data_IF_709636206980
#
_entry.id   IF_709636206980
#
_cell.length_a   1.000
_cell.length_b   1.000
_cell.length_c   1.000
_cell.angle_alpha   90.00
_cell.angle_beta   90.00
_cell.angle_gamma   90.00
#
_symmetry.space_group_name_H-M   'P 1'
#
loop_
_entity.id
_entity.type
_entity.pdbx_description
1 polymer ?
#
# COMPACT_ATOMS: atom_id res chain seq x y z
N UNK A 1 -5.29 3.50 -17.52
CA UNK A 1 -3.94 3.60 -16.13
C UNK A 1 -3.43 1.60 -16.67
N UNK A 2 -2.51 1.32 -16.65
CA UNK A 2 -2.57 -0.40 -16.97
C UNK A 2 -2.16 -0.50 -15.49
N UNK A 3 -3.23 -2.05 -15.24
CA UNK A 3 -3.36 -2.28 -13.83
C UNK A 3 -1.78 -2.82 -13.00
N UNK A 4 -0.55 -2.64 -13.82
CA UNK A 4 0.67 -2.77 -13.55
C UNK A 4 1.44 -1.49 -12.58
N UNK A 5 1.04 -0.52 -13.62
CA UNK A 5 1.57 1.04 -13.23
C UNK A 5 0.26 1.46 -11.89
N UNK A 6 -0.51 0.89 -11.63
CA UNK A 6 -0.99 1.05 -10.22
C UNK A 6 -0.53 0.48 -9.30
N UNK A 7 -0.24 -0.78 -9.52
CA UNK A 7 0.43 -1.74 -8.29
C UNK A 7 1.35 -0.56 -7.79
N UNK A 8 2.21 -0.71 -9.05
CA UNK A 8 3.91 0.22 -8.37
C UNK A 8 3.48 1.33 -8.01
N UNK A 9 3.02 2.04 -8.07
CA UNK A 9 2.26 3.64 -7.43
C UNK A 9 1.71 3.08 -6.04
N UNK A 10 0.79 2.60 -5.62
CA UNK A 10 0.03 1.98 -4.72
C UNK A 10 1.31 1.43 -3.51
N UNK A 11 2.46 0.84 -4.48
CA UNK A 11 3.41 -0.05 -3.37
C UNK A 11 4.69 1.43 -3.81
N UNK A 12 4.63 2.20 -3.93
CA UNK A 12 5.76 3.48 -4.08
C UNK A 12 5.16 4.22 -2.73
N UNK A 13 3.92 4.74 -2.57
CA UNK A 13 3.06 5.05 -1.79
C UNK A 13 3.04 4.24 -0.28
N UNK A 14 2.96 2.60 -0.19
CA UNK A 14 3.43 2.04 0.86
C UNK A 14 5.29 2.46 1.25
N UNK A 15 5.66 2.74 0.46
CA UNK A 15 7.38 2.67 0.76
C UNK A 15 8.04 4.16 1.47
N UNK A 16 6.91 5.36 0.43
CA UNK A 16 7.61 6.68 0.88
C UNK A 16 7.70 7.05 2.38
N UNK A 17 6.27 6.31 2.84
CA UNK A 17 6.14 6.86 4.57
C UNK A 17 6.39 5.19 5.24
N UNK A 18 7.30 4.67 5.74
CA UNK A 18 8.20 3.74 6.78
C UNK A 18 7.05 3.86 7.81
N UNK A 19 6.31 4.87 8.28
CA UNK A 19 5.47 4.98 9.62
C UNK A 19 3.81 4.59 9.41
N UNK A 20 3.71 5.42 7.70
CA UNK A 20 1.99 5.65 7.85
C UNK A 20 1.78 4.53 7.24
N UNK A 21 0.08 3.74 7.75
CA UNK A 21 -0.97 2.95 7.07
C UNK A 21 -1.75 3.77 6.67
N UNK A 22 -1.88 3.41 5.35
CA UNK A 22 -2.46 3.81 3.97
C UNK A 22 -3.96 3.41 4.27
N UNK A 23 -4.61 4.60 4.68
CA UNK A 23 -6.25 4.26 4.25
C UNK A 23 -6.38 4.18 2.97
N UNK A 24 -7.71 3.59 2.53
CA UNK A 24 -7.97 3.69 0.94
C UNK A 24 -7.96 4.86 0.20
N UNK A 25 -8.61 6.09 1.17
CA UNK A 25 -8.78 7.35 0.76
C UNK A 25 -7.33 8.17 0.11
N UNK A 26 -6.14 7.87 1.10
CA UNK A 26 -5.47 8.16 0.73
C UNK A 26 -4.52 7.46 -0.28
N UNK A 27 -4.49 6.43 -0.92
CA UNK A 27 -4.41 6.18 -1.73
C UNK A 27 -5.04 6.12 -3.16
N UNK A 28 -6.94 6.38 -3.05
CA UNK A 28 -7.14 6.94 -4.03
C UNK A 28 -6.46 8.93 -4.54
N UNK A 29 -5.83 9.48 -3.23
CA UNK A 29 -5.58 10.78 -3.64
C UNK A 29 -3.73 10.30 -4.28
N UNK A 30 -3.41 9.60 -4.00
CA UNK A 30 -2.03 9.64 -4.21
C UNK A 30 -2.19 8.83 -5.74
N UNK A 31 -2.70 7.91 -5.70
CA UNK A 31 -2.47 7.03 -7.24
C UNK A 31 -3.48 7.32 -7.66
N UNK A 32 -4.33 8.29 -7.61
CA UNK A 32 -5.53 8.85 -8.88
C UNK A 32 -6.45 7.16 -9.30
N UNK A 33 -6.54 6.37 -8.27
CA UNK A 33 -7.50 4.93 -8.45
C UNK A 33 -8.45 4.89 -7.91
N UNK A 34 -9.71 4.44 -8.41
CA UNK A 34 -11.18 3.90 -8.24
C UNK A 34 -10.42 3.14 -6.93
N UNK A 35 -11.64 3.28 -5.87
CA UNK A 35 -11.62 2.13 -4.81
C UNK A 35 -11.74 0.58 -5.63
N UNK A 36 -12.21 0.25 -6.22
CA UNK A 36 -12.56 -0.70 -6.91
C UNK A 36 -11.16 -1.48 -7.20
N UNK A 37 -10.56 -0.39 -7.65
CA UNK A 37 -8.97 -1.40 -8.80
C UNK A 37 -7.78 -1.03 -7.13
N UNK A 38 -8.36 -0.30 -6.53
CA UNK A 38 -7.68 -0.72 -5.13
C UNK A 38 -7.61 -1.68 -3.97
N UNK A 39 -8.95 -2.35 -3.93
CA UNK A 39 -9.21 -3.39 -3.45
C UNK A 39 -8.20 -4.55 -3.98
N UNK A 40 -8.56 -4.94 -5.34
CA UNK A 40 -8.12 -5.74 -6.10
C UNK A 40 -6.50 -5.91 -6.16
N UNK A 41 -5.64 -4.73 -5.82
CA UNK A 41 -4.11 -4.54 -5.26
C UNK A 41 -3.81 -5.45 -3.76
N UNK A 42 -4.79 -4.43 -3.00
CA UNK A 42 -4.62 -4.66 -1.53
C UNK A 42 -5.28 -6.70 -1.32
N UNK A 43 -6.07 -6.32 -2.12
CA UNK A 43 -6.38 -8.56 -1.72
C UNK A 43 -4.95 -8.80 -2.55
N UNK A 44 -4.06 -8.67 -3.29
CA UNK A 44 -3.06 -9.34 -3.99
C UNK A 44 -1.64 -8.94 -3.46
N UNK A 45 -1.62 -7.91 -2.67
CA UNK A 45 -0.48 -7.76 -1.69
C UNK A 45 -0.63 -8.63 -0.29
N UNK A 46 -1.61 -8.67 0.12
CA UNK A 46 -2.35 -9.75 1.53
C UNK A 46 -2.07 -10.96 0.97
N UNK A 47 -2.29 -11.89 -0.05
CA UNK A 47 -2.20 -12.94 -0.54
C UNK A 47 -0.44 -13.17 -0.41
N UNK A 48 0.34 -12.25 -0.55
CA UNK A 48 1.60 -12.12 -0.68
C UNK A 48 2.41 -12.02 0.49
N UNK A 49 1.45 -11.87 1.47
CA UNK A 49 1.97 -11.59 2.99
C UNK A 49 2.85 -9.93 2.68
N UNK A 50 2.77 -9.36 2.21
CA UNK A 50 3.41 -8.05 1.95
C UNK A 50 2.87 -6.81 2.75
N UNK A 51 1.52 -6.97 2.74
CA UNK A 51 0.39 -5.95 3.50
C UNK A 51 -0.34 -6.79 4.71
N UNK A 52 -0.19 -5.99 5.97
CA UNK A 52 -1.14 -6.30 7.19
C UNK A 52 -2.29 -5.33 7.53
N UNK A 53 -3.00 -5.42 8.37
CA UNK A 53 -3.90 -4.31 8.52
C UNK A 53 -3.71 -3.82 9.45
N UNK A 54 -3.62 -2.41 9.65
CA UNK A 54 -3.33 -1.58 10.71
C UNK A 54 -4.97 -0.92 11.75
N UNK A 55 -5.05 -0.64 12.70
CA UNK A 55 -5.96 -0.79 13.27
C UNK A 55 -5.27 0.47 14.43
N UNK A 56 -6.47 1.48 14.62
CA UNK A 56 -6.21 2.62 15.57
C UNK A 56 -4.76 3.48 15.16
N UNK A 57 -4.92 3.94 13.70
CA UNK A 57 -4.36 5.20 13.28
C UNK A 57 -4.41 6.30 13.82
N UNK A 58 -3.14 6.97 14.67
CA UNK A 58 -3.09 8.42 15.25
C UNK A 58 -2.80 9.14 14.53
N UNK A 59 -3.76 10.39 14.26
CA UNK A 59 -2.80 11.75 14.21
C UNK A 59 -1.42 12.26 15.45
N UNK A 60 -1.18 13.58 14.68
CA UNK A 60 -0.05 13.90 15.55
C UNK A 60 -0.58 14.79 16.70
N UNK A 61 -1.85 14.47 17.15
CA UNK A 61 -2.57 14.71 17.93
C UNK A 61 -2.45 13.72 19.01
N UNK A 62 -2.17 12.36 18.94
CA UNK A 62 -2.80 11.14 19.26
C UNK A 62 -4.10 10.59 19.02
N UNK A 63 -4.73 11.13 18.41
CA UNK A 63 -6.15 10.67 18.08
C UNK A 63 -6.13 9.43 17.65
N UNK A 64 -7.21 8.64 17.55
CA UNK A 64 -7.81 7.46 16.21
C UNK A 64 -8.45 7.92 15.45
N UNK A 65 -8.04 8.44 14.44
CA UNK A 65 -8.25 8.86 12.78
C UNK A 65 -8.88 7.78 12.02
N UNK A 66 -8.74 6.45 12.08
CA UNK A 66 -9.14 5.53 11.50
C UNK A 66 -8.60 3.89 11.76
N UNK A 67 -8.92 3.39 10.25
CA UNK A 67 -7.46 2.05 10.41
C UNK A 67 -7.08 2.15 8.23
N UNK A 68 -6.26 1.27 8.28
CA UNK A 68 -5.60 0.98 7.33
C UNK A 68 -4.62 -0.11 6.94
N UNK A 69 -4.01 -0.08 5.91
CA UNK A 69 -2.76 -0.97 5.88
C UNK A 69 -1.54 -0.53 6.18
N UNK A 70 -0.31 -1.69 6.18
CA UNK A 70 0.82 -0.93 6.57
C UNK A 70 1.56 -2.54 5.94
N UNK A 71 2.81 -2.20 5.77
CA UNK A 71 3.64 -3.37 5.39
C UNK A 71 3.72 -4.24 6.59
N UNK A 72 4.03 -5.19 6.31
CA UNK A 72 4.53 -6.52 6.87
C UNK A 72 6.25 -6.83 7.10
N UNK A 73 6.71 -6.92 8.33
CA UNK A 73 8.08 -7.10 8.97
C UNK A 73 8.59 -8.01 7.91
N UNK A 74 8.32 -9.09 7.12
CA UNK A 74 8.52 -9.85 6.35
C UNK A 74 8.56 -9.30 4.82
N UNK A 75 7.88 -8.24 4.73
CA UNK A 75 8.08 -7.75 3.47
C UNK A 75 9.19 -6.92 3.53
N UNK A 76 10.90 -7.09 3.69
CA UNK A 76 11.70 -5.87 3.79
C UNK A 76 11.65 -5.14 2.26
N UNK A 77 11.68 -3.76 2.52
CA UNK A 77 11.69 -2.73 1.32
C UNK A 77 12.19 -3.21 0.38
N UNK A 78 12.95 -4.40 0.16
CA UNK A 78 14.13 -5.05 -0.77
C UNK A 78 13.36 -5.58 -1.53
N UNK A 79 12.80 -6.79 -0.58
CA UNK A 79 11.90 -7.82 -1.35
C UNK A 79 10.51 -7.26 -2.14
N UNK A 80 10.16 -5.86 -1.69
CA UNK A 80 9.14 -4.97 -2.29
C UNK A 80 9.91 -4.23 -3.20
N UNK A 81 10.59 -3.53 -3.66
CA UNK A 81 11.43 -3.18 -4.61
C UNK A 81 11.93 -4.10 -5.74
N UNK A 82 12.52 -5.78 -5.39
CA UNK A 82 12.60 -6.73 -5.88
C UNK A 82 11.65 -6.55 -7.07
N UNK A 83 10.30 -7.53 -6.20
CA UNK A 83 8.92 -7.34 -6.47
C UNK A 83 8.79 -6.35 -7.46
N UNK A 84 8.69 -4.84 -7.76
CA UNK A 84 8.28 -3.82 -8.13
C UNK A 84 9.08 -4.10 -10.04
N UNK A 85 10.80 -4.25 -9.39
CA UNK A 85 11.42 -4.68 -10.41
C UNK A 85 10.82 -5.59 -11.28
N UNK A 86 9.88 -6.64 -10.91
CA UNK A 86 9.59 -8.00 -11.72
C UNK A 86 7.99 -7.56 -12.43
N UNK A 87 7.58 -6.61 -11.45
CA UNK A 87 5.83 -6.09 -11.93
C UNK A 87 6.48 -5.05 -13.01
N UNK A 88 7.35 -4.46 -13.17
CA UNK A 88 8.24 -3.39 -14.60
C UNK A 88 8.15 -3.80 -15.35
N UNK A 89 8.46 -5.11 -15.90
CA UNK A 89 9.02 -5.95 -17.08
C UNK A 89 8.13 -6.95 -16.99
N UNK A 90 6.70 -6.86 -16.83
CA UNK A 90 5.76 -7.65 -17.20
C UNK A 90 5.46 -7.04 -18.66
#
# INVERSE_FOLDING_TARGET
>A
MKEIELQIKVIEAFLEDEDISFGYGVLEQETGATRAELKLIVERLKKLDMIKPVKGLMNDDGEVVGSGWGLTQRATQKSIREWLVDLKNL
#
